data_IF_816818659615
#
_entry.id   IF_816818659615
#
_cell.length_a   1.000
_cell.length_b   1.000
_cell.length_c   1.000
_cell.angle_alpha   90.00
_cell.angle_beta   90.00
_cell.angle_gamma   90.00
#
_symmetry.space_group_name_H-M   'P 1'
#
loop_
_entity.id
_entity.type
_entity.pdbx_description
1 polymer ?
#
# COMPACT_ATOMS: atom_id res chain seq x y z
N UNK A 1 -10.44 14.82 26.61
CA UNK A 1 -10.14 13.41 26.00
C UNK A 1 -11.30 12.87 25.58
N UNK A 2 -12.51 13.62 24.91
CA UNK A 2 -13.86 12.76 24.11
C UNK A 2 -13.09 11.22 23.91
N UNK A 3 -13.26 10.26 24.32
CA UNK A 3 -13.69 8.96 24.08
C UNK A 3 -14.52 8.89 23.69
N UNK A 4 -14.13 8.65 22.23
CA UNK A 4 -15.31 8.35 20.80
C UNK A 4 -15.66 6.70 20.81
N UNK A 5 -16.95 6.45 21.69
CA UNK A 5 -17.66 5.79 21.95
C UNK A 5 -18.29 5.25 20.35
N UNK A 6 -17.59 4.75 19.44
CA UNK A 6 -18.20 4.11 18.25
C UNK A 6 -18.22 2.55 18.51
N UNK A 7 -19.46 2.41 18.49
CA UNK A 7 -19.96 1.13 18.22
C UNK A 7 -18.95 -0.17 17.91
N UNK A 8 -18.99 -0.86 18.91
CA UNK A 8 -18.56 -2.24 19.08
C UNK A 8 -18.49 -2.42 20.60
N UNK A 9 -18.81 -3.60 20.98
CA UNK A 9 -18.58 -4.53 22.13
C UNK A 9 -17.39 -4.75 22.39
N UNK A 10 -16.70 -4.12 23.43
CA UNK A 10 -15.13 -4.67 23.39
C UNK A 10 -14.89 -5.85 24.03
N UNK A 11 -14.88 -7.52 23.06
CA UNK A 11 -14.82 -8.37 23.59
C UNK A 11 -13.45 -8.12 23.81
N UNK A 12 -13.35 -8.59 25.45
CA UNK A 12 -12.36 -8.83 26.25
C UNK A 12 -12.00 -10.38 26.20
N UNK A 13 -11.33 -11.05 25.14
CA UNK A 13 -10.86 -12.73 25.33
C UNK A 13 -9.61 -12.90 25.85
N UNK A 14 -8.89 -12.92 27.29
CA UNK A 14 -7.88 -13.42 27.96
C UNK A 14 -6.94 -12.18 27.56
N UNK A 15 -7.38 -10.50 27.95
CA UNK A 15 -6.24 -9.26 28.21
C UNK A 15 -5.66 -9.24 26.53
N UNK A 16 -6.25 -9.41 25.92
CA UNK A 16 -6.27 -8.94 24.35
C UNK A 16 -7.97 -8.18 23.77
N UNK A 17 -7.59 -6.75 23.35
CA UNK A 17 -8.44 -6.49 23.03
C UNK A 17 -8.68 -7.03 22.04
N UNK A 18 -9.59 -7.56 21.32
CA UNK A 18 -10.37 -7.58 20.01
C UNK A 18 -11.18 -6.79 19.40
N UNK A 19 -11.58 -5.82 19.44
CA UNK A 19 -12.23 -4.98 19.32
C UNK A 19 -12.62 -4.73 17.57
N UNK A 20 -13.50 -5.21 16.98
CA UNK A 20 -13.89 -4.59 15.38
C UNK A 20 -13.90 -3.01 15.69
N UNK A 21 -12.80 -2.83 15.20
CA UNK A 21 -12.45 -1.14 15.13
C UNK A 21 -13.29 -0.48 13.47
N UNK A 22 -13.74 0.35 13.27
CA UNK A 22 -13.80 0.94 12.35
C UNK A 22 -12.71 0.77 11.01
N UNK A 23 -11.44 0.69 11.48
CA UNK A 23 -10.16 0.63 10.49
C UNK A 23 -10.48 -0.59 10.11
N UNK A 24 -10.71 -2.08 11.07
CA UNK A 24 -11.20 -3.18 10.18
C UNK A 24 -12.52 -3.29 9.16
N UNK A 25 -13.52 -2.50 9.82
CA UNK A 25 -14.78 -2.50 9.16
C UNK A 25 -14.21 -1.67 7.51
N UNK A 26 -13.34 -0.81 7.35
CA UNK A 26 -13.06 -0.34 6.10
C UNK A 26 -12.45 -1.06 5.29
N UNK A 27 -11.20 -2.03 6.05
CA UNK A 27 -10.99 -2.90 5.59
C UNK A 27 -11.58 -4.03 4.69
N UNK A 28 -12.49 -4.49 5.45
CA UNK A 28 -13.54 -5.23 5.17
C UNK A 28 -13.86 -5.27 3.84
N UNK A 29 -14.75 -3.37 3.47
CA UNK A 29 -14.86 -2.91 2.00
C UNK A 29 -13.79 -3.04 1.30
N UNK A 30 -12.90 -2.53 1.46
CA UNK A 30 -11.72 -2.11 0.57
C UNK A 30 -11.37 -3.89 -0.25
N UNK A 31 -11.71 -5.12 0.68
CA UNK A 31 -11.56 -6.25 0.08
C UNK A 31 -13.34 -6.69 -0.58
N UNK A 32 -13.95 -6.35 -0.04
CA UNK A 32 -15.43 -6.73 -0.90
C UNK A 32 -15.64 -5.88 -2.24
N UNK A 33 -15.00 -4.40 -2.16
CA UNK A 33 -14.89 -3.72 -3.48
C UNK A 33 -13.88 -4.54 -4.86
N UNK A 34 -12.78 -4.93 -3.94
CA UNK A 34 -11.88 -6.15 -4.71
C UNK A 34 -12.46 -7.12 -5.28
N UNK A 35 -13.05 -7.97 -4.41
CA UNK A 35 -14.01 -9.02 -5.05
C UNK A 35 -15.02 -8.72 -6.10
N UNK A 36 -16.05 -7.91 -5.29
CA UNK A 36 -16.86 -7.48 -6.53
C UNK A 36 -16.24 -6.80 -7.68
N UNK A 37 -15.19 -5.91 -7.88
CA UNK A 37 -15.08 -5.72 -9.19
C UNK A 37 -14.60 -7.19 -10.17
N UNK A 38 -13.88 -7.89 -9.42
CA UNK A 38 -13.92 -9.31 -10.16
C UNK A 38 -14.90 -10.54 -10.45
N UNK A 39 -15.82 -10.81 -9.73
CA UNK A 39 -16.40 -11.43 -9.81
C UNK A 39 -17.55 -10.73 -10.69
N UNK A 40 -18.32 -9.23 -10.56
CA UNK A 40 -18.69 -8.75 -11.34
C UNK A 40 -18.35 -8.83 -13.16
N UNK A 41 -16.72 -8.08 -13.15
CA UNK A 41 -16.02 -8.36 -14.23
C UNK A 41 -15.85 -9.92 -15.11
N UNK A 42 -15.94 -10.97 -14.29
CA UNK A 42 -15.46 -12.03 -14.66
C UNK A 42 -16.44 -12.98 -15.38
N UNK A 43 -18.06 -12.33 -14.39
CA UNK A 43 -19.24 -13.35 -14.49
C UNK A 43 -20.05 -13.23 -15.88
N UNK A 44 -19.63 -12.42 -17.26
CA UNK A 44 -19.65 -12.23 -18.39
C UNK A 44 -19.04 -12.44 -19.19
N UNK A 45 -18.19 -13.39 -19.70
CA UNK A 45 -17.16 -13.61 -20.73
C UNK A 45 -17.14 -13.44 -21.44
N UNK A 46 -16.87 -12.05 -22.55
CA UNK A 46 -17.33 -11.96 -24.23
C UNK A 46 -16.40 -11.45 -24.58
N UNK A 47 -16.32 -12.09 -25.78
CA UNK A 47 -15.28 -11.63 -26.78
C UNK A 47 -14.97 -9.63 -26.73
N UNK A 48 -16.03 -9.41 -26.76
CA UNK A 48 -16.25 -7.57 -27.02
C UNK A 48 -16.31 -7.66 -25.32
N UNK A 49 -15.23 -6.90 -24.78
CA UNK A 49 -14.94 -6.63 -23.66
C UNK A 49 -16.47 -5.82 -22.52
N UNK A 50 -17.15 -6.11 -21.69
CA UNK A 50 -17.65 -4.77 -20.90
C UNK A 50 -16.90 -4.18 -20.20
N UNK A 51 -17.35 -2.64 -19.98
CA UNK A 51 -16.81 -1.96 -19.09
C UNK A 51 -16.23 -1.88 -18.08
N UNK A 52 -16.39 -3.42 -17.16
CA UNK A 52 -16.54 -3.52 -15.69
C UNK A 52 -15.59 -4.85 -16.23
N UNK A 53 -15.26 -5.65 -17.10
CA UNK A 53 -14.36 -6.84 -17.72
C UNK A 53 -12.82 -6.28 -18.25
N UNK A 54 -13.29 -4.45 -18.87
CA UNK A 54 -12.27 -3.94 -19.56
C UNK A 54 -11.56 -3.30 -18.22
N UNK A 55 -11.88 -2.60 -17.37
CA UNK A 55 -11.06 -2.40 -16.15
C UNK A 55 -10.23 -3.73 -15.10
N UNK A 56 -10.94 -4.86 -15.36
CA UNK A 56 -10.42 -5.93 -14.57
C UNK A 56 -9.20 -6.32 -15.14
N UNK A 57 -8.96 -6.58 -16.45
CA UNK A 57 -8.05 -7.20 -17.39
C UNK A 57 -6.96 -5.74 -17.66
N UNK A 58 -7.39 -4.86 -17.51
CA UNK A 58 -6.24 -3.44 -17.75
C UNK A 58 -5.47 -3.37 -16.83
N UNK A 59 -6.21 -3.84 -15.41
CA UNK A 59 -5.70 -3.88 -13.72
C UNK A 59 -4.62 -4.98 -13.51
N UNK A 60 -5.41 -6.52 -14.39
CA UNK A 60 -4.14 -7.36 -14.78
C UNK A 60 -2.73 -7.62 -15.34
N UNK A 61 -3.17 -6.84 -16.50
CA UNK A 61 -2.19 -7.16 -17.49
C UNK A 61 -1.42 -5.74 -17.19
N UNK A 62 -1.67 -4.36 -16.34
CA UNK A 62 -0.84 -3.22 -15.81
C UNK A 62 0.10 -4.48 -14.62
N UNK A 63 -0.56 -4.69 -13.39
CA UNK A 63 0.39 -5.68 -12.40
C UNK A 63 1.32 -6.69 -13.29
N UNK A 64 0.57 -7.39 -14.16
CA UNK A 64 1.37 -8.47 -15.07
C UNK A 64 2.71 -8.06 -15.68
N UNK A 65 2.56 -7.02 -16.18
CA UNK A 65 3.85 -6.03 -17.20
C UNK A 65 4.66 -5.79 -16.55
N UNK A 66 4.02 -4.85 -15.02
CA UNK A 66 5.22 -4.07 -14.16
C UNK A 66 5.67 -5.18 -13.37
N UNK A 67 4.98 -6.55 -12.47
CA UNK A 67 6.02 -7.42 -12.21
C UNK A 67 6.67 -8.41 -13.29
N UNK A 68 6.51 -8.34 -14.41
CA UNK A 68 7.37 -9.06 -15.75
C UNK A 68 8.24 -8.43 -15.38
N UNK A 69 8.68 -7.00 -15.85
CA UNK A 69 9.47 -5.85 -16.12
C UNK A 69 10.44 -5.95 -15.00
N UNK A 70 10.29 -6.02 -13.53
CA UNK A 70 10.71 -5.88 -12.61
C UNK A 70 11.80 -7.28 -12.01
N UNK A 71 11.09 -8.47 -12.01
CA UNK A 71 11.07 -9.30 -11.48
C UNK A 71 11.32 -10.62 -12.74
N UNK A 72 11.15 -10.37 -13.90
CA UNK A 72 10.93 -11.56 -14.92
C UNK A 72 10.32 -12.06 -14.35
N UNK A 73 10.36 -13.62 -15.31
CA UNK A 73 9.51 -14.97 -15.61
C UNK A 73 9.47 -15.56 -14.11
N UNK A 74 10.34 -15.89 -13.28
CA UNK A 74 10.45 -15.71 -11.86
C UNK A 74 8.90 -15.40 -11.04
N UNK A 75 8.97 -14.16 -10.96
CA UNK A 75 7.99 -13.13 -10.68
C UNK A 75 6.39 -13.77 -11.08
N UNK A 76 5.88 -15.00 -12.10
CA UNK A 76 4.86 -15.13 -12.37
C UNK A 76 4.20 -16.02 -11.14
N UNK A 77 5.27 -17.12 -9.96
CA UNK A 77 4.30 -17.15 -9.26
C UNK A 77 3.97 -16.43 -8.12
N UNK A 78 4.30 -15.41 -8.06
CA UNK A 78 4.13 -14.34 -6.71
C UNK A 78 3.16 -13.08 -7.08
N UNK A 79 2.54 -13.44 -8.69
CA UNK A 79 1.34 -12.28 -9.66
C UNK A 79 0.28 -12.53 -8.53
N UNK A 80 -0.44 -13.12 -7.81
CA UNK A 80 -1.54 -13.28 -7.32
C UNK A 80 -1.26 -12.49 -5.73
N UNK A 81 0.14 -12.37 -4.57
CA UNK A 81 0.43 -12.30 -3.67
C UNK A 81 0.42 -10.42 -4.14
N UNK A 82 0.97 -9.55 -5.32
CA UNK A 82 1.29 -8.65 -5.58
C UNK A 82 -0.06 -8.02 -6.18
N UNK A 83 -0.96 -8.76 -7.30
CA UNK A 83 -2.09 -8.45 -7.38
C UNK A 83 -3.19 -8.68 -5.94
N UNK A 84 -3.20 -9.20 -5.53
CA UNK A 84 -4.00 -8.38 -4.34
C UNK A 84 -3.46 -7.59 -2.85
N UNK A 85 -2.23 -7.03 -3.53
CA UNK A 85 -1.55 -5.77 -2.29
C UNK A 85 -1.82 -5.02 -3.40
N UNK A 86 -1.58 -5.05 -4.60
CA UNK A 86 -1.88 -3.69 -5.36
C UNK A 86 -3.71 -3.30 -5.28
N UNK A 87 -4.21 -4.29 -5.27
CA UNK A 87 -5.90 -3.87 -5.21
C UNK A 87 -6.03 -3.49 -4.20
N UNK A 88 -5.74 -4.26 -3.06
CA UNK A 88 -5.89 -3.77 -1.40
C UNK A 88 -5.46 -2.36 -1.35
N UNK A 89 -4.77 -2.20 -1.54
CA UNK A 89 -4.25 -0.40 -1.33
C UNK A 89 -4.79 0.38 -2.01
N UNK A 90 -4.41 -0.18 -3.28
CA UNK A 90 -5.61 0.78 -4.18
C UNK A 90 -7.05 1.09 -4.04
N UNK A 91 -7.81 0.35 -3.30
CA UNK A 91 -9.10 0.41 -2.80
C UNK A 91 -9.23 1.30 -1.36
N UNK A 92 -8.19 0.96 -0.36
CA UNK A 92 -8.13 1.28 0.74
C UNK A 92 -8.11 2.86 0.37
N UNK A 93 -6.71 3.54 -0.53
CA UNK A 93 -6.55 4.32 -0.82
C UNK A 93 -8.11 5.06 -1.43
N UNK A 94 -8.38 4.74 -1.82
CA UNK A 94 -9.56 5.04 -2.83
C UNK A 94 -11.07 5.47 -1.94
N UNK A 95 -11.22 4.73 -1.09
CA UNK A 95 -12.16 4.54 0.32
C UNK A 95 -12.23 5.42 1.02
N UNK A 96 -10.54 5.92 1.54
CA UNK A 96 -10.00 7.00 2.13
C UNK A 96 -10.31 8.26 1.94
N UNK A 97 -10.45 8.12 0.44
CA UNK A 97 -10.83 9.79 -0.17
C UNK A 97 -12.13 10.23 -0.21
N UNK A 98 -13.35 9.31 0.30
CA UNK A 98 -14.55 9.52 0.02
C UNK A 98 -14.78 10.74 1.57
N UNK A 99 -15.57 11.55 1.13
CA UNK A 99 -15.88 12.63 2.67
C UNK A 99 -16.31 12.03 3.61
N UNK A 100 -16.01 12.18 5.07
CA UNK A 100 -16.58 11.45 5.81
C UNK A 100 -16.63 9.61 6.16
N UNK A 101 -15.77 9.37 5.30
CA UNK A 101 -15.20 7.89 5.56
C UNK A 101 -13.43 7.70 6.32
N UNK A 102 -13.39 6.97 7.18
CA UNK A 102 -12.09 6.25 7.82
C UNK A 102 -11.06 5.88 7.38
N UNK A 103 -10.41 6.82 7.00
CA UNK A 103 -9.21 6.33 6.33
C UNK A 103 -8.40 5.21 6.72
N UNK A 104 -8.39 4.48 6.65
CA UNK A 104 -7.14 2.94 7.08
C UNK A 104 -5.81 3.43 7.01
N UNK A 105 -5.17 3.98 6.23
CA UNK A 105 -3.77 4.48 5.72
C UNK A 105 -3.51 5.51 6.08
N UNK A 106 -4.23 6.60 6.86
CA UNK A 106 -3.39 7.41 7.74
C UNK A 106 -2.94 6.72 8.47
N UNK A 107 -3.48 5.83 9.83
CA UNK A 107 -2.67 5.51 10.96
C UNK A 107 -1.28 4.44 10.26
N UNK A 108 -0.71 5.67 10.64
CA UNK A 108 0.94 4.77 11.03
C UNK A 108 1.16 3.42 11.22
N UNK A 109 0.49 3.12 12.47
CA UNK A 109 0.23 1.24 13.21
C UNK A 109 0.02 0.54 11.96
N UNK A 110 -1.07 0.99 11.15
CA UNK A 110 -1.83 0.00 10.23
C UNK A 110 -0.63 -0.19 9.12
N UNK A 111 -0.29 1.06 8.46
CA UNK A 111 0.49 1.04 7.14
C UNK A 111 2.08 0.32 7.93
N UNK A 112 2.58 0.55 8.69
CA UNK A 112 3.62 -0.17 9.42
C UNK A 112 3.35 -1.78 9.80
N UNK A 113 2.07 -2.03 9.95
CA UNK A 113 2.04 -3.41 10.21
C UNK A 113 1.72 -4.20 8.70
N UNK A 114 1.38 -3.19 7.90
CA UNK A 114 1.51 -3.68 6.30
C UNK A 114 2.59 -3.89 5.45
N UNK A 115 3.67 -2.99 5.76
CA UNK A 115 4.77 -2.76 5.40
C UNK A 115 5.53 -4.08 5.85
N UNK A 116 5.46 -3.89 7.38
CA UNK A 116 6.04 -5.30 8.06
C UNK A 116 5.87 -6.72 8.07
N UNK A 117 4.52 -7.00 7.48
CA UNK A 117 4.13 -7.75 6.79
C UNK A 117 4.52 -8.23 5.48
N UNK A 118 4.78 -7.68 4.74
CA UNK A 118 5.17 -7.82 3.32
C UNK A 118 6.60 -8.11 3.42
N UNK A 119 7.12 -6.98 4.24
CA UNK A 119 8.90 -7.09 4.55
C UNK A 119 9.20 -8.77 5.06
N UNK A 120 8.22 -9.22 5.90
CA UNK A 120 8.69 -10.67 6.71
C UNK A 120 8.59 -11.64 5.30
N UNK A 121 7.47 -11.42 4.39
CA UNK A 121 6.73 -12.36 3.43
C UNK A 121 8.31 -12.33 2.69
N UNK A 122 8.87 -11.31 2.27
CA UNK A 122 9.42 -11.20 1.10
C UNK A 122 11.12 -11.79 1.32
N UNK A 123 10.88 -11.76 2.73
CA UNK A 123 12.38 -12.26 3.40
C UNK A 123 12.30 -13.98 3.57
N UNK A 124 10.91 -14.00 3.90
CA UNK A 124 10.59 -15.54 4.16
C UNK A 124 10.90 -16.25 2.70
N UNK A 125 10.35 -15.56 1.59
CA UNK A 125 10.68 -16.04 0.20
C UNK A 125 11.87 -16.74 -0.25
N UNK A 126 13.19 -15.49 0.36
CA UNK A 126 14.52 -15.02 -0.09
C UNK A 126 15.16 -16.23 0.39
N UNK A 127 14.78 -16.56 1.78
CA UNK A 127 15.32 -17.50 2.67
C UNK A 127 15.18 -18.98 2.06
N UNK A 128 13.75 -19.11 1.59
CA UNK A 128 13.16 -20.94 1.62
C UNK A 128 13.73 -20.96 -0.28
N UNK A 129 14.05 -19.70 -1.40
CA UNK A 129 14.42 -19.89 -1.94
C UNK A 129 16.10 -20.16 -1.97
N UNK A 130 16.86 -19.52 -1.73
CA UNK A 130 18.42 -19.25 -1.43
C UNK A 130 18.93 -19.73 -0.49
N UNK A 131 18.14 -19.86 0.47
CA UNK A 131 18.91 -20.81 2.02
C UNK A 131 19.35 -19.90 2.66
N UNK A 132 20.81 -19.95 2.71
CA UNK A 132 22.01 -19.14 3.60
C UNK A 132 22.27 -18.53 2.67
N UNK A 133 22.28 -18.55 1.30
CA UNK A 133 22.79 -17.35 0.19
C UNK A 133 22.36 -16.32 0.20
N UNK A 134 20.73 -16.11 0.53
CA UNK A 134 20.36 -14.85 0.71
C UNK A 134 21.26 -13.75 2.28
N UNK A 135 21.81 -14.29 2.48
CA UNK A 135 23.05 -13.60 3.85
C UNK A 135 23.63 -12.43 2.67
N UNK A 136 24.29 -12.55 1.20
CA UNK A 136 24.97 -12.60 0.19
C UNK A 136 24.26 -10.92 -0.04
N UNK A 137 22.85 -10.36 0.74
CA UNK A 137 22.29 -9.55 0.13
C UNK A 137 23.10 -8.39 0.80
N UNK A 138 23.49 -8.90 2.21
CA UNK A 138 24.59 -8.02 3.03
C UNK A 138 25.68 -7.94 2.97
N UNK A 139 26.43 -8.70 2.32
CA UNK A 139 27.45 -8.86 1.64
C UNK A 139 27.80 -8.66 -0.01
N UNK A 140 27.68 -7.61 -0.68
CA UNK A 140 27.72 -7.67 -2.12
C UNK A 140 29.15 -8.42 -2.77
N UNK A 141 28.89 -9.43 -3.55
CA UNK A 141 30.51 -10.09 -4.50
C UNK A 141 31.53 -8.90 -4.37
N UNK A 142 32.77 -8.81 -4.82
CA UNK A 142 33.61 -7.90 -4.50
C UNK A 142 34.07 -6.67 -3.79
N UNK A 143 33.78 -7.06 -2.64
CA UNK A 143 33.99 -6.06 -1.72
C UNK A 143 35.33 -6.30 -0.74
N UNK A 144 36.53 -6.02 -0.57
CA UNK A 144 37.31 -6.47 0.47
C UNK A 144 37.24 -6.72 1.46
N UNK A 145 37.42 -7.66 1.95
CA UNK A 145 37.11 -7.98 3.64
C UNK A 145 37.44 -6.96 4.56
N UNK A 146 38.63 -6.87 4.25
CA UNK A 146 38.68 -5.12 5.30
C UNK A 146 37.73 -4.04 5.19
N UNK A 147 36.82 -3.70 4.43
CA UNK A 147 35.71 -2.90 4.16
C UNK A 147 34.23 -3.86 5.40
N UNK A 148 34.26 -5.08 5.16
CA UNK A 148 33.09 -5.54 5.63
C UNK A 148 32.45 -5.27 6.86
N UNK A 149 33.46 -4.77 7.91
CA UNK A 149 32.88 -3.89 9.10
C UNK A 149 31.81 -3.35 9.21
N UNK A 150 32.44 -2.44 7.82
CA UNK A 150 31.60 -1.32 7.60
C UNK A 150 30.70 -1.08 7.05
N UNK A 151 30.36 -2.05 5.30
CA UNK A 151 29.52 -2.17 4.84
C UNK A 151 28.23 -2.99 4.91
N UNK A 152 28.44 -4.16 5.93
CA UNK A 152 27.43 -4.94 6.75
C UNK A 152 26.70 -4.13 7.59
N UNK A 153 27.07 -3.21 8.54
CA UNK A 153 26.15 -2.76 9.11
C UNK A 153 24.97 -1.85 8.67
N UNK A 154 26.10 -0.91 7.69
CA UNK A 154 25.24 -0.03 6.86
C UNK A 154 23.95 -0.86 5.99
N UNK A 155 24.23 -1.99 5.17
CA UNK A 155 22.96 -2.89 4.15
C UNK A 155 22.16 -2.64 5.24
N UNK A 156 22.25 -3.40 6.36
CA UNK A 156 21.52 -4.04 7.85
C UNK A 156 20.45 -2.80 7.47
N UNK A 157 20.96 -1.67 7.88
CA UNK A 157 20.16 -0.57 8.60
C UNK A 157 19.21 0.22 7.31
N UNK A 158 19.87 -0.20 5.95
CA UNK A 158 19.48 0.05 4.88
C UNK A 158 18.18 -0.72 4.64
N UNK A 159 18.54 -2.05 4.73
CA UNK A 159 17.60 -2.73 4.48
C UNK A 159 16.03 -2.98 5.63
N UNK A 160 16.52 -2.51 6.97
CA UNK A 160 15.50 -1.87 7.52
C UNK A 160 15.04 -0.89 7.46
N UNK A 161 15.47 0.07 6.68
CA UNK A 161 14.31 1.29 6.46
C UNK A 161 13.70 0.70 5.29
N UNK A 162 13.43 -0.13 4.71
CA UNK A 162 12.79 -0.26 3.78
C UNK A 162 11.54 -0.22 4.10
N UNK A 163 10.79 -1.08 4.84
CA UNK A 163 9.60 -1.45 5.35
C UNK A 163 9.38 0.34 6.15
N UNK A 164 9.76 0.81 7.08
CA UNK A 164 9.66 2.23 7.52
C UNK A 164 9.03 3.52 6.31
N UNK A 165 10.51 3.24 5.56
CA UNK A 165 10.06 4.52 4.80
C UNK A 165 8.93 4.32 3.89
N UNK A 166 8.54 2.91 3.24
CA UNK A 166 7.45 2.40 2.79
C UNK A 166 6.08 2.96 3.64
N UNK A 167 5.96 2.67 4.85
CA UNK A 167 5.11 3.01 5.21
C UNK A 167 5.05 4.03 6.25
N UNK A 168 5.69 4.99 6.61
CA UNK A 168 5.72 6.60 6.64
C UNK A 168 4.88 7.59 5.33
N UNK A 169 5.72 6.83 4.20
CA UNK A 169 5.72 7.80 2.47
C UNK A 169 4.02 7.32 2.49
N UNK A 170 3.39 6.11 2.99
CA UNK A 170 1.70 5.83 2.40
C UNK A 170 0.75 6.44 3.77
N UNK A 171 1.32 6.83 4.85
CA UNK A 171 0.80 7.37 5.67
C UNK A 171 0.61 8.75 5.83
N UNK A 172 1.88 9.28 5.64
CA UNK A 172 2.17 10.99 5.54
C UNK A 172 1.65 11.62 4.27
N UNK A 173 1.43 11.32 2.86
CA UNK A 173 0.53 11.22 2.01
C UNK A 173 -0.80 11.48 2.43
N UNK A 174 -1.45 10.81 2.94
CA UNK A 174 -2.92 10.35 2.91
C UNK A 174 -3.41 11.41 4.38
N UNK A 175 -2.28 11.40 5.31
CA UNK A 175 -2.54 12.54 6.54
C UNK A 175 -2.34 13.59 6.03
N UNK A 176 -1.59 14.27 5.66
CA UNK A 176 -1.03 15.47 4.88
C UNK A 176 -2.36 15.93 3.71
N UNK A 177 -2.83 14.98 2.82
CA UNK A 177 -3.97 15.32 1.92
C UNK A 177 -5.48 15.69 2.98
N UNK A 178 -5.35 15.22 3.82
CA UNK A 178 -6.75 15.22 4.67
C UNK A 178 -6.77 16.38 4.91
N UNK A 179 -5.55 16.62 5.56
CA UNK A 179 -5.59 17.97 6.55
C UNK A 179 -5.80 19.30 5.97
N UNK A 180 -4.46 19.11 4.56
CA UNK A 180 -5.24 20.31 4.10
C UNK A 180 -6.24 20.61 3.19
N UNK A 181 -7.18 19.48 2.97
CA UNK A 181 -8.56 19.58 2.47
C UNK A 181 -9.42 20.26 3.67
N UNK A 182 -9.21 19.66 5.17
CA UNK A 182 -10.02 20.20 6.03
C UNK A 182 -9.76 21.91 6.05
N UNK A 183 -8.75 22.25 6.15
CA UNK A 183 -7.68 23.32 6.48
C UNK A 183 -8.77 23.91 5.67
N UNK A 184 -8.50 23.74 3.56
CA UNK A 184 -9.32 24.81 2.91
C UNK A 184 -10.51 24.92 2.95
N UNK A 185 -11.78 23.78 3.27
CA UNK A 185 -13.02 23.60 3.83
C UNK A 185 -13.33 24.89 5.02
N UNK A 186 -12.32 24.23 5.79
CA UNK A 186 -12.80 25.56 6.77
C UNK A 186 -12.73 27.05 6.40
N UNK A 187 -11.90 27.54 5.67
CA UNK A 187 -11.60 28.60 5.21
C UNK A 187 -12.94 29.25 4.21
N UNK A 188 -13.31 28.29 3.19
CA UNK A 188 -14.65 28.35 2.35
C UNK A 188 -15.91 28.80 3.50
N UNK A 189 -15.72 27.73 4.56
CA UNK A 189 -16.91 28.74 5.71
C UNK A 189 -16.79 29.98 6.07
N UNK A 190 -15.50 30.07 6.52
CA UNK A 190 -15.67 31.48 7.23
C UNK A 190 -14.96 32.70 6.01
N UNK A 191 -14.54 32.39 5.04
CA UNK A 191 -14.69 33.64 4.50
C UNK A 191 -15.99 34.09 3.43
N UNK A 192 -17.34 33.05 3.57
CA UNK A 192 -18.66 33.57 2.99
C UNK A 192 -18.79 33.61 1.58
N UNK A 193 -18.96 34.50 0.88
CA UNK A 193 -19.19 35.05 -0.38
C UNK A 193 -17.82 35.12 -1.42
N UNK A 194 -16.40 35.56 -0.35
CA UNK A 194 -15.10 35.31 -1.10
C UNK A 194 -14.64 33.84 -0.62
N UNK A 195 -15.44 32.71 -0.31
CA UNK A 195 -15.02 31.39 -0.28
C UNK A 195 -15.08 30.52 -2.00
N UNK A 196 -15.73 31.59 -2.46
CA UNK A 196 -15.43 30.56 -4.16
C UNK A 196 -13.85 30.60 -4.14
N UNK A 197 -12.77 31.67 -4.34
CA UNK A 197 -11.54 31.08 -4.53
C UNK A 197 -10.86 29.96 -3.87
N UNK A 198 -11.39 29.77 -2.35
CA UNK A 198 -10.41 28.47 -1.46
C UNK A 198 -11.24 27.32 -2.37
N UNK A 199 -12.84 27.21 -2.75
CA UNK A 199 -13.17 26.09 -2.98
C UNK A 199 -12.75 25.48 -4.37
N UNK A 200 -12.89 26.88 -5.37
CA UNK A 200 -12.00 26.42 -6.72
C UNK A 200 -10.65 25.17 -6.63
N UNK A 201 -9.68 25.97 -5.91
CA UNK A 201 -8.31 25.66 -4.65
C UNK A 201 -8.68 24.14 -4.24
N UNK A 202 -9.72 23.84 -3.52
CA UNK A 202 -10.00 22.83 -2.86
C UNK A 202 -10.30 21.39 -4.06
N UNK A 203 -11.09 21.74 -5.19
CA UNK A 203 -11.21 20.87 -5.86
C UNK A 203 -9.50 20.64 -6.70
N UNK A 204 -9.10 21.27 -7.18
CA UNK A 204 -8.04 20.78 -7.47
C UNK A 204 -7.21 20.01 -6.83
N UNK A 205 -7.18 20.89 -5.63
CA UNK A 205 -6.18 20.01 -4.36
C UNK A 205 -6.95 18.61 -4.66
N UNK A 206 -8.29 18.23 -4.36
CA UNK A 206 -8.80 16.72 -4.52
C UNK A 206 -8.60 15.87 -5.54
N UNK A 207 -8.26 16.65 -6.58
CA UNK A 207 -7.98 15.97 -7.87
C UNK A 207 -6.59 15.66 -7.86
N UNK A 208 -5.49 16.36 -7.34
CA UNK A 208 -4.15 16.22 -6.57
C UNK A 208 -4.26 15.05 -5.87
N UNK A 209 -4.82 14.89 -4.52
CA UNK A 209 -5.04 13.91 -3.89
C UNK A 209 -4.93 12.37 -4.61
N UNK A 210 -6.07 12.29 -5.56
CA UNK A 210 -6.69 11.40 -5.97
C UNK A 210 -5.96 10.55 -6.47
N UNK A 211 -4.97 12.07 -8.06
CA UNK A 211 -3.75 10.75 -8.25
C UNK A 211 -2.69 10.22 -7.23
N UNK A 212 -2.56 11.09 -6.40
CA UNK A 212 -1.40 10.95 -5.23
C UNK A 212 -1.84 9.00 -4.84
N UNK A 213 -2.96 8.76 -4.61
CA UNK A 213 -3.48 7.65 -3.79
C UNK A 213 -3.45 6.51 -4.76
N UNK A 214 -3.58 6.90 -6.06
CA UNK A 214 -3.27 5.72 -7.14
C UNK A 214 -1.77 5.98 -7.39
N UNK A 215 -1.17 6.88 -7.32
CA UNK A 215 0.38 6.65 -7.46
C UNK A 215 1.34 5.97 -6.20
N UNK A 216 0.47 6.49 -5.19
CA UNK A 216 0.68 5.72 -3.49
C UNK A 216 1.03 4.04 -3.84
N UNK A 217 -0.36 3.60 -4.31
CA UNK A 217 -1.01 2.30 -4.54
C UNK A 217 0.50 1.27 -5.78
N UNK A 218 0.69 2.27 -6.86
CA UNK A 218 1.62 2.05 -7.63
C UNK A 218 2.78 1.76 -7.03
N UNK A 219 3.76 2.88 -6.16
CA UNK A 219 4.98 3.04 -5.79
C UNK A 219 4.90 2.02 -4.58
N UNK A 220 4.30 1.40 -4.25
CA UNK A 220 4.13 0.33 -2.84
C UNK A 220 4.23 -0.62 -3.50
N UNK A 221 3.28 -1.07 -4.40
CA UNK A 221 3.96 -2.32 -5.48
C UNK A 221 4.79 -2.60 -6.09
N UNK A 222 5.66 -1.82 -6.64
CA UNK A 222 6.81 -1.39 -7.61
C UNK A 222 8.22 -1.37 -6.47
N UNK A 223 7.64 -0.98 -5.47
CA UNK A 223 9.15 -1.37 -4.57
C UNK A 223 9.00 -2.78 -4.17
N UNK A 224 8.29 -3.44 -3.75
CA UNK A 224 7.87 -4.42 -3.03
C UNK A 224 8.01 -5.79 -4.56
N UNK A 225 7.69 -5.27 -5.81
CA UNK A 225 8.44 -6.24 -6.75
C UNK A 225 9.66 -5.90 -6.37
N UNK A 226 10.18 -4.54 -7.10
CA UNK A 226 11.75 -4.81 -6.48
C UNK A 226 13.05 -5.51 -5.49
N UNK A 227 12.07 -5.80 -3.84
CA UNK A 227 12.19 -6.29 -2.73
C UNK A 227 12.21 -7.81 -3.44
N UNK A 228 11.34 -8.14 -3.87
CA UNK A 228 11.26 -9.52 -3.94
C UNK A 228 12.15 -10.11 -5.23
N UNK A 229 12.60 -9.07 -6.34
CA UNK A 229 13.36 -9.24 -6.88
C UNK A 229 14.88 -9.45 -6.52
N UNK A 230 15.49 -8.63 -5.14
CA UNK A 230 16.75 -8.44 -4.94
C UNK A 230 16.64 -9.74 -4.04
N UNK A 231 15.25 -10.16 -3.52
CA UNK A 231 15.25 -11.90 -2.87
C UNK A 231 15.25 -13.13 -3.20
N UNK A 232 15.05 -13.15 -4.96
CA UNK A 232 14.99 -13.59 -5.58
C UNK A 232 16.57 -14.25 -5.97
N UNK A 233 17.27 -13.15 -6.15
CA UNK A 233 18.50 -12.53 -7.08
C UNK A 233 19.44 -11.90 -6.07
N UNK A 234 19.94 -12.91 -4.99
CA UNK A 234 20.72 -12.27 -4.32
C UNK A 234 22.36 -11.68 -4.57
N UNK A 235 22.55 -12.34 -5.99
CA UNK A 235 23.90 -12.12 -6.07
C UNK A 235 24.38 -10.79 -7.78
N UNK A 236 23.19 -9.47 -7.21
CA UNK A 236 23.62 -8.30 -7.73
C UNK A 236 23.92 -7.27 -7.14
#
# INVERSE_FOLDING_TARGET
>A
LARSRGLGDVYKRQGIDISFTNSSLFMVFALAATMALFVIGLSKKSIIPNRMQMLSELSYNFIANMLRDQVGDQGRAYFPFIFSLFMFIFFCNFIGLIPYTFTVTSHLIVTFAFAGLIFIAVTIIGFVKNGLGYLRIFYPSGIPIFLAPLIVPIEIISYLSKPISLSVRLCANMLAGHSILKIFAGFIVMLGFLGFAPLVFLVVLYALETLIAALQAYIFTILTCIYLNDALHPDH
#
